data_IF_652067786127
#
_entry.id   IF_652067786127
#
_cell.length_a   1.000
_cell.length_b   1.000
_cell.length_c   1.000
_cell.angle_alpha   90.00
_cell.angle_beta   90.00
_cell.angle_gamma   90.00
#
_symmetry.space_group_name_H-M   'P 1'
#
loop_
_entity.id
_entity.type
_entity.pdbx_description
1 polymer ?
#
# COMPACT_ATOMS: atom_id res chain seq x y z
N UNK A 1 -7.18 0.09 8.28
CA UNK A 1 -6.44 -1.34 8.77
C UNK A 1 -4.86 -1.21 8.42
N UNK A 2 -5.20 -1.43 6.91
CA UNK A 2 -3.99 -1.28 6.06
C UNK A 2 -2.85 -0.24 6.47
N UNK A 3 -3.22 1.38 6.69
CA UNK A 3 -2.29 2.16 7.09
C UNK A 3 -1.82 2.00 8.46
N UNK A 4 -2.76 1.39 9.54
CA UNK A 4 -2.26 1.05 10.78
C UNK A 4 -0.73 0.23 10.83
N UNK A 5 -1.18 -0.97 9.90
CA UNK A 5 -0.51 -2.14 9.85
C UNK A 5 1.31 -1.34 9.59
N UNK A 6 0.69 -0.52 8.62
CA UNK A 6 2.40 -0.28 7.86
C UNK A 6 2.98 0.73 9.31
N UNK A 7 2.16 1.90 10.07
CA UNK A 7 2.54 2.93 11.06
C UNK A 7 2.80 1.71 12.00
N UNK A 8 2.38 0.90 12.11
CA UNK A 8 3.39 -0.46 13.43
C UNK A 8 4.53 -0.74 13.02
N UNK A 9 4.41 -1.15 11.50
CA UNK A 9 5.64 -1.25 11.34
C UNK A 9 6.49 -0.30 11.32
N UNK A 10 6.59 0.65 10.56
CA UNK A 10 7.72 1.75 11.13
C UNK A 10 7.96 2.36 12.49
N UNK A 11 7.29 1.71 12.85
CA UNK A 11 7.19 2.07 14.79
C UNK A 11 8.26 1.43 15.33
N UNK A 12 8.87 -0.27 14.46
CA UNK A 12 9.14 -0.94 15.32
C UNK A 12 10.88 -0.74 14.86
N UNK A 13 11.25 -0.32 13.86
CA UNK A 13 12.45 0.67 13.85
C UNK A 13 13.20 1.79 13.67
N UNK A 14 11.86 2.75 13.90
CA UNK A 14 12.04 3.99 13.60
C UNK A 14 12.55 4.71 15.33
N UNK A 15 13.88 5.04 15.15
CA UNK A 15 14.04 5.52 16.82
C UNK A 15 13.48 6.96 17.35
N UNK A 16 12.76 7.43 16.48
CA UNK A 16 11.75 8.99 17.17
C UNK A 16 10.29 8.65 16.42
N UNK A 17 9.76 8.81 17.16
CA UNK A 17 8.17 8.89 16.98
C UNK A 17 7.37 9.74 15.41
N UNK A 18 8.61 10.95 15.24
CA UNK A 18 7.96 11.67 14.32
C UNK A 18 8.57 10.96 13.09
N UNK A 19 10.08 10.14 13.06
CA UNK A 19 9.92 9.69 11.26
C UNK A 19 9.23 8.71 11.15
N UNK A 20 8.49 7.52 12.25
CA UNK A 20 7.44 6.81 11.86
C UNK A 20 6.03 7.68 11.36
N UNK A 21 5.97 8.52 11.99
CA UNK A 21 4.49 9.11 11.16
C UNK A 21 4.96 9.98 9.90
N UNK A 22 6.33 10.51 9.31
CA UNK A 22 6.64 10.84 8.37
C UNK A 22 6.60 9.70 7.50
N UNK A 23 7.00 8.74 7.73
CA UNK A 23 6.92 7.60 6.81
C UNK A 23 5.28 6.94 6.26
N UNK A 24 4.51 7.03 7.59
CA UNK A 24 3.67 6.81 6.86
C UNK A 24 2.35 7.81 5.94
N UNK A 25 2.67 8.65 6.58
CA UNK A 25 1.98 10.18 5.58
C UNK A 25 2.53 9.99 4.08
N UNK A 26 3.80 9.36 4.44
CA UNK A 26 4.69 9.17 2.50
C UNK A 26 3.89 8.05 2.10
N UNK A 27 3.56 6.94 2.81
CA UNK A 27 3.24 5.92 2.05
C UNK A 27 1.89 6.31 2.27
N UNK A 28 1.06 7.11 3.07
CA UNK A 28 -0.47 7.38 2.44
C UNK A 28 -0.24 7.71 1.25
N UNK A 29 0.35 8.90 1.00
CA UNK A 29 0.16 9.88 0.10
C UNK A 29 0.80 9.18 -1.34
N UNK A 30 1.74 8.40 -1.63
CA UNK A 30 1.88 7.09 -2.40
C UNK A 30 0.83 6.35 -2.58
N UNK A 31 0.09 5.90 -1.88
CA UNK A 31 -0.81 4.82 -1.79
C UNK A 31 -1.89 5.15 -2.88
N UNK A 32 -1.98 6.48 -2.85
CA UNK A 32 -2.85 7.11 -3.53
C UNK A 32 -2.11 7.72 -5.19
N UNK A 33 -1.23 7.73 -5.31
CA UNK A 33 -0.45 8.36 -6.67
C UNK A 33 -0.50 6.73 -7.31
N UNK A 34 -0.46 5.82 -6.54
CA UNK A 34 -0.53 4.25 -7.37
C UNK A 34 -1.06 4.51 -9.02
N UNK A 35 -2.41 4.62 -8.74
CA UNK A 35 -3.22 4.77 -9.81
C UNK A 35 -2.78 5.43 -10.95
N UNK A 36 -2.65 6.55 -10.80
CA UNK A 36 -2.07 7.72 -11.16
C UNK A 36 -0.45 7.13 -12.09
N UNK A 37 0.23 6.81 -11.03
CA UNK A 37 1.36 6.44 -11.92
C UNK A 37 1.40 5.20 -12.47
N UNK A 38 0.11 4.39 -12.68
CA UNK A 38 -0.12 3.37 -13.30
C UNK A 38 -0.83 3.88 -15.15
N UNK A 39 -1.37 4.94 -14.63
CA UNK A 39 -1.74 5.83 -15.95
C UNK A 39 -0.33 6.41 -16.94
N UNK A 40 0.66 6.47 -16.08
CA UNK A 40 1.65 7.35 -16.40
C UNK A 40 2.45 5.82 -17.47
N UNK A 41 2.60 5.24 -16.63
CA UNK A 41 3.48 4.03 -17.17
C UNK A 41 2.85 3.11 -18.43
N UNK A 42 1.63 3.34 -18.30
CA UNK A 42 0.89 2.65 -19.78
C UNK A 42 0.77 3.67 -21.20
N UNK A 43 1.16 4.76 -20.72
CA UNK A 43 1.64 5.97 -21.92
C UNK A 43 2.81 6.14 -22.23
N UNK A 44 3.84 5.07 -21.60
CA UNK A 44 4.80 5.23 -21.80
C UNK A 44 5.80 4.44 -23.07
N UNK A 45 6.23 4.92 -23.76
CA UNK A 45 6.83 3.75 -25.17
C UNK A 45 7.90 2.98 -25.31
N UNK A 46 8.74 3.17 -24.16
CA UNK A 46 10.30 3.37 -23.76
C UNK A 46 9.63 1.81 -22.53
N UNK A 47 10.35 0.81 -22.83
CA UNK A 47 10.02 -0.67 -22.34
C UNK A 47 10.49 -0.78 -20.83
N UNK A 48 12.04 -0.21 -20.87
CA UNK A 48 12.50 -0.13 -19.04
C UNK A 48 11.73 1.06 -18.15
N UNK A 49 11.33 2.14 -18.57
CA UNK A 49 10.32 3.06 -17.91
C UNK A 49 9.17 1.87 -17.48
N UNK A 50 8.56 1.07 -18.27
CA UNK A 50 7.39 1.10 -18.28
C UNK A 50 7.34 -0.05 -17.00
N UNK A 51 8.35 -0.99 -17.49
CA UNK A 51 8.60 -1.86 -16.93
C UNK A 51 9.06 -1.59 -14.81
N UNK A 52 10.11 -0.61 -15.18
CA UNK A 52 9.67 -0.47 -13.63
C UNK A 52 8.77 0.60 -12.68
N UNK A 53 8.13 1.59 -13.69
CA UNK A 53 6.75 1.49 -13.06
C UNK A 53 5.39 0.94 -12.68
N UNK A 54 5.20 -0.12 -13.68
CA UNK A 54 4.56 -1.45 -13.57
C UNK A 54 5.22 -1.88 -11.99
N UNK A 55 6.78 -2.37 -12.47
CA UNK A 55 7.25 -3.05 -10.67
C UNK A 55 6.75 -2.32 -9.61
N UNK A 56 6.79 -1.17 -8.95
CA UNK A 56 6.70 0.16 -8.35
C UNK A 56 4.82 0.38 -8.38
N UNK A 57 4.47 -0.17 -9.33
CA UNK A 57 3.12 -0.09 -8.95
C UNK A 57 2.16 -1.19 -8.34
N UNK A 58 3.06 -2.83 -8.62
CA UNK A 58 2.98 -4.06 -7.94
C UNK A 58 3.04 -3.79 -6.20
N UNK A 59 3.88 -3.39 -6.13
CA UNK A 59 5.17 -3.54 -4.73
C UNK A 59 4.49 -2.36 -4.06
N UNK A 60 3.99 -0.95 -4.25
CA UNK A 60 3.45 0.08 -3.75
C UNK A 60 2.13 -0.18 -3.11
N UNK A 61 1.68 -0.25 -1.71
CA UNK A 61 0.33 -0.63 -1.50
C UNK A 61 -0.92 0.41 -2.25
N UNK A 62 -1.28 -0.16 -3.42
CA UNK A 62 -2.32 0.85 -3.85
C UNK A 62 -3.72 1.35 -2.74
N UNK A 63 -3.82 2.32 -2.49
CA UNK A 63 -5.00 2.18 -1.72
C UNK A 63 -6.30 2.46 -2.02
N UNK A 64 -6.46 3.06 -3.77
CA UNK A 64 -7.57 3.53 -3.85
C UNK A 64 -8.34 2.63 -4.23
N UNK A 65 -7.74 0.98 -4.56
CA UNK A 65 -8.79 0.06 -4.65
C UNK A 65 -9.74 -0.32 -3.59
N UNK A 66 -9.33 0.39 -2.33
CA UNK A 66 -10.26 0.59 -1.22
C UNK A 66 -11.10 1.30 -1.37
N UNK A 67 -11.41 2.13 -2.36
CA UNK A 67 -12.37 3.41 -2.80
C UNK A 67 -13.30 3.05 -3.17
N UNK A 68 -14.12 2.38 -2.94
CA UNK A 68 -15.62 1.78 -2.97
C UNK A 68 -16.32 3.01 -3.28
N UNK A 69 -16.65 4.33 -2.78
CA UNK A 69 -17.32 5.55 -3.03
C UNK A 69 -16.98 5.90 -4.19
N UNK A 70 -15.51 6.16 -5.05
CA UNK A 70 -15.02 6.40 -6.21
C UNK A 70 -16.23 5.66 -7.33
N UNK A 71 -16.17 4.79 -7.55
CA UNK A 71 -16.51 3.83 -7.90
C UNK A 71 -18.29 3.94 -8.18
N UNK A 72 -18.57 3.98 -7.33
CA UNK A 72 -20.81 4.13 -6.55
C UNK A 72 -20.96 5.48 -7.45
N UNK A 73 -19.76 6.34 -7.24
CA UNK A 73 -20.45 7.75 -7.63
C UNK A 73 -20.30 7.97 -9.09
N UNK A 74 -19.16 7.26 -9.92
CA UNK A 74 -18.83 7.12 -11.46
C UNK A 74 -20.17 6.22 -11.88
N UNK A 75 -21.06 5.48 -10.84
CA UNK A 75 -22.03 4.62 -11.26
C UNK A 75 -21.93 3.31 -12.16
N UNK A 76 -20.77 2.77 -11.70
CA UNK A 76 -20.03 1.49 -11.30
C UNK A 76 -20.61 0.67 -10.61
N UNK A 77 -21.47 -0.75 -11.17
CA UNK A 77 -21.83 -1.40 -10.44
C UNK A 77 -20.34 -2.35 -9.56
N UNK A 78 -21.09 -2.06 -8.56
CA UNK A 78 -19.45 -2.68 -7.68
C UNK A 78 -20.27 -4.11 -6.96
N UNK A 79 -19.51 -5.01 -7.59
CA UNK A 79 -19.88 -6.56 -7.99
C UNK A 79 -19.63 -6.80 -6.52
N UNK A 80 -20.15 -8.20 -5.32
CA UNK A 80 -19.55 -8.75 -4.47
C UNK A 80 -17.86 -9.28 -4.48
N UNK A 81 -18.32 -9.87 -6.04
CA UNK A 81 -16.58 -10.16 -6.35
C UNK A 81 -15.57 -9.56 -5.99
N UNK A 82 -15.80 -8.24 -6.21
CA UNK A 82 -14.80 -6.88 -6.28
C UNK A 82 -14.44 -6.65 -4.47
N UNK A 83 -15.82 -6.24 -3.59
CA UNK A 83 -15.48 -6.45 -2.65
C UNK A 83 -15.12 -7.58 -1.55
N UNK A 84 -14.71 -9.00 -2.45
CA UNK A 84 -14.40 -10.00 -1.68
C UNK A 84 -12.68 -9.61 -1.99
N UNK A 85 -12.32 -9.65 -3.59
CA UNK A 85 -11.26 -9.66 -3.50
C UNK A 85 -10.19 -8.55 -3.08
N UNK A 86 -10.70 -7.27 -2.93
CA UNK A 86 -10.22 -6.21 -2.14
C UNK A 86 -10.04 -5.77 -0.94
N UNK A 87 -10.92 -7.11 -0.17
CA UNK A 87 -10.97 -7.52 1.23
C UNK A 87 -9.62 -8.53 1.38
N UNK A 88 -9.79 -9.16 0.42
CA UNK A 88 -8.57 -10.35 0.87
C UNK A 88 -6.85 -9.92 0.46
N UNK A 89 -7.18 -9.07 -0.34
CA UNK A 89 -6.34 -8.02 -0.97
C UNK A 89 -5.26 -7.39 0.44
N UNK A 90 -6.44 -6.35 1.30
CA UNK A 90 -6.13 -5.54 2.43
C UNK A 90 -5.92 -6.82 3.64
N UNK A 91 -6.57 -7.90 4.02
CA UNK A 91 -6.10 -8.78 4.95
C UNK A 91 -4.23 -8.97 4.75
N UNK A 92 -4.34 -9.78 3.45
CA UNK A 92 -3.00 -10.20 2.86
C UNK A 92 -1.41 -8.85 3.23
N UNK A 93 -2.06 -7.89 2.68
CA UNK A 93 -0.59 -7.05 3.13
C UNK A 93 -0.97 -6.60 4.79
N UNK A 94 -1.84 -6.65 4.94
CA UNK A 94 -2.18 -6.10 7.02
C UNK A 94 -1.21 -7.67 7.15
N UNK A 95 -1.19 -8.59 7.44
CA UNK A 95 -0.79 -9.81 7.47
C UNK A 95 0.80 -9.92 7.59
N UNK A 96 1.21 -9.48 6.05
CA UNK A 96 2.82 -9.20 5.97
C UNK A 96 3.22 -8.47 6.55
N UNK A 97 2.63 -7.18 6.37
CA UNK A 97 3.60 -6.34 7.74
C UNK A 97 3.12 -5.76 9.20
N UNK A 98 2.34 -6.92 9.57
CA UNK A 98 2.38 -7.56 11.19
C UNK A 98 3.42 -8.54 11.16
N UNK A 99 3.47 -9.50 10.56
CA UNK A 99 4.47 -10.39 10.20
C UNK A 99 6.22 -9.98 10.30
N UNK A 100 6.32 -8.28 9.56
CA UNK A 100 8.02 -8.02 9.40
C UNK A 100 7.92 -7.23 10.25
N UNK A 101 6.67 -6.25 11.15
CA UNK A 101 7.02 -5.86 11.90
C UNK A 101 7.12 -6.74 13.57
N UNK A 102 6.40 -7.86 14.13
CA UNK A 102 7.15 -8.74 14.62
C UNK A 102 8.39 -9.68 14.33
N UNK A 103 9.14 -9.38 13.25
CA UNK A 103 10.27 -10.13 13.04
C UNK A 103 11.42 -8.96 13.65
N UNK A 104 11.35 -7.76 13.28
CA UNK A 104 12.08 -6.72 13.16
C UNK A 104 12.12 -6.76 15.00
N UNK A 105 10.62 -6.19 15.31
CA UNK A 105 10.73 -6.34 16.93
C UNK A 105 11.50 -7.42 17.69
N UNK A 106 11.19 -8.23 17.18
CA UNK A 106 12.18 -10.10 17.72
C UNK A 106 13.71 -9.55 17.50
N UNK A 107 14.26 -8.96 16.42
CA UNK A 107 15.64 -8.77 16.78
C UNK A 107 16.29 -7.62 18.02
N UNK A 108 15.12 -7.19 17.86
CA UNK A 108 15.89 -5.58 18.43
C UNK A 108 15.96 -5.87 20.20
N UNK A 109 14.76 -7.02 21.21
CA UNK A 109 14.89 -7.19 21.98
C UNK A 109 15.55 -8.48 22.42
N UNK A 110 16.39 -9.47 21.37
CA UNK A 110 18.05 -10.02 22.27
C UNK A 110 19.26 -9.40 21.46
N UNK A 111 19.19 -8.07 21.53
CA UNK A 111 20.42 -7.37 21.79
C UNK A 111 20.67 -6.25 22.84
#
# INVERSE_FOLDING_TARGET
MVITAIALLFSTFSSSSTLSAIFTIAIYIIGHLTEELKLIGDNLQNFILKETINFFYYLLPNLDNFNVKGRVAYGLEVSGAYLFLVTLYGIFYITVMLFLSGMIFQKRDFK
#
